data_IF_526678295252
#
_entry.id   IF_526678295252
#
_cell.length_a   1.000
_cell.length_b   1.000
_cell.length_c   1.000
_cell.angle_alpha   90.00
_cell.angle_beta   90.00
_cell.angle_gamma   90.00
#
_symmetry.space_group_name_H-M   'P 1'
#
loop_
_entity.id
_entity.type
_entity.pdbx_description
1 polymer ?
#
# COMPACT_ATOMS: atom_id res chain seq x y z
N UNK A 1 3.98 10.46 11.20
CA UNK A 1 5.44 10.97 10.30
C UNK A 1 6.10 12.05 11.00
N UNK A 2 7.09 11.40 12.06
CA UNK A 2 8.07 12.91 13.08
C UNK A 2 8.58 13.50 12.13
N UNK A 3 8.91 13.37 10.75
CA UNK A 3 9.34 14.36 9.99
C UNK A 3 8.35 15.09 9.85
N UNK A 4 7.25 14.76 9.39
CA UNK A 4 6.14 16.27 8.47
C UNK A 4 5.78 16.94 9.98
N UNK A 5 5.64 16.37 11.22
CA UNK A 5 5.03 17.37 12.41
C UNK A 5 6.59 18.58 12.62
N UNK A 6 7.39 18.14 12.10
CA UNK A 6 8.27 19.40 11.84
C UNK A 6 8.11 20.56 10.83
N UNK A 7 7.28 20.57 9.94
CA UNK A 7 6.76 21.98 8.92
C UNK A 7 6.20 23.22 10.02
N UNK A 8 5.27 22.48 10.90
CA UNK A 8 4.12 23.60 11.76
C UNK A 8 5.12 23.85 12.40
N UNK A 9 6.26 23.21 13.31
CA UNK A 9 7.14 23.43 14.58
C UNK A 9 7.84 24.55 13.77
N UNK A 10 9.16 24.20 13.03
CA UNK A 10 9.53 24.81 12.22
C UNK A 10 9.16 26.33 11.34
N UNK A 11 8.09 26.32 11.12
CA UNK A 11 7.02 27.06 10.33
C UNK A 11 7.16 28.45 11.67
N UNK A 12 6.62 28.00 12.98
CA UNK A 12 5.93 28.64 13.90
C UNK A 12 7.47 28.92 14.38
N UNK A 13 8.20 28.34 15.33
CA UNK A 13 9.48 28.65 15.84
C UNK A 13 10.49 29.83 14.97
N UNK A 14 9.86 30.07 13.63
CA UNK A 14 11.57 30.79 13.14
C UNK A 14 10.23 32.35 12.77
N UNK A 15 9.56 32.66 12.99
CA UNK A 15 8.81 33.79 13.37
C UNK A 15 7.73 34.41 14.48
N UNK A 16 7.76 35.54 14.38
CA UNK A 16 6.74 36.21 15.29
C UNK A 16 5.83 36.76 14.47
N UNK A 17 5.55 36.43 13.52
CA UNK A 17 4.14 36.98 12.52
C UNK A 17 3.14 36.07 12.52
N UNK A 18 3.22 34.71 13.42
CA UNK A 18 2.23 34.12 13.37
C UNK A 18 1.17 33.84 14.89
N UNK A 19 0.15 34.23 14.76
CA UNK A 19 -0.52 34.25 16.45
C UNK A 19 -1.73 33.09 16.46
N UNK A 20 -1.92 32.04 15.45
CA UNK A 20 -2.81 30.94 15.46
C UNK A 20 -2.66 30.03 14.44
N UNK A 21 -2.30 28.81 14.40
CA UNK A 21 -2.06 27.79 13.34
C UNK A 21 -3.41 26.63 13.19
N UNK A 22 -4.22 26.61 12.32
CA UNK A 22 -4.97 25.47 12.55
C UNK A 22 -4.19 24.41 11.59
N UNK A 23 -4.32 23.09 12.08
CA UNK A 23 -3.92 22.02 11.11
C UNK A 23 -4.66 20.42 10.46
N UNK A 24 -4.54 20.18 9.95
CA UNK A 24 -5.17 18.98 9.83
C UNK A 24 -5.04 17.83 8.84
N UNK A 25 -4.80 16.89 8.45
CA UNK A 25 -4.50 15.58 7.21
C UNK A 25 -4.25 14.69 8.48
N UNK A 26 -3.37 15.05 9.55
CA UNK A 26 -2.91 13.84 10.60
C UNK A 26 -4.05 13.02 11.30
N UNK A 27 -5.51 13.48 11.32
CA UNK A 27 -6.40 13.18 11.58
C UNK A 27 -6.57 13.05 13.36
N UNK A 28 -5.65 13.83 13.66
CA UNK A 28 -4.92 13.81 15.69
C UNK A 28 -6.03 15.02 15.85
N UNK A 29 -6.85 14.80 17.11
CA UNK A 29 -7.98 15.64 17.96
C UNK A 29 -6.61 16.35 18.90
N UNK A 30 -6.34 17.77 19.14
CA UNK A 30 -5.78 18.50 21.06
C UNK A 30 -5.78 19.70 19.78
N UNK A 31 -4.96 20.31 21.03
CA UNK A 31 -4.59 21.96 20.67
C UNK A 31 -3.23 21.91 21.95
N UNK A 32 -2.27 21.84 20.98
CA UNK A 32 -1.13 22.33 21.24
C UNK A 32 -0.31 23.75 21.11
N UNK A 33 1.18 23.54 21.77
CA UNK A 33 1.74 25.17 21.83
C UNK A 33 3.39 25.17 21.01
N UNK A 34 3.56 26.09 20.33
CA UNK A 34 4.99 26.27 20.08
C UNK A 34 5.43 27.72 20.14
N UNK A 35 6.71 27.67 20.59
CA UNK A 35 7.66 29.21 21.03
C UNK A 35 7.55 29.49 19.59
N UNK A 36 7.29 30.91 19.42
CA UNK A 36 7.78 31.17 18.03
C UNK A 36 8.84 32.30 18.53
N UNK A 37 9.61 33.08 17.64
CA UNK A 37 11.31 33.61 17.70
C UNK A 37 11.32 34.56 18.73
N UNK A 38 10.02 35.10 19.38
CA UNK A 38 9.88 36.09 20.71
C UNK A 38 9.68 35.54 22.33
N UNK A 39 9.47 34.21 21.66
CA UNK A 39 9.14 32.98 22.94
C UNK A 39 8.03 33.23 23.28
N UNK A 40 6.84 33.39 22.62
CA UNK A 40 5.42 33.61 22.91
C UNK A 40 4.97 32.07 22.45
N UNK A 41 4.18 31.41 23.29
CA UNK A 41 3.47 30.56 22.86
C UNK A 41 2.42 30.66 21.95
N UNK A 42 2.48 30.08 20.65
CA UNK A 42 1.53 29.86 19.15
C UNK A 42 0.93 29.00 19.68
N UNK A 43 -0.64 29.08 19.48
CA UNK A 43 -1.44 28.16 19.88
C UNK A 43 -1.86 27.19 18.27
N UNK A 44 -1.61 25.49 18.36
CA UNK A 44 -1.73 25.01 16.91
C UNK A 44 -2.86 24.05 17.50
N UNK A 45 -4.48 24.25 16.05
CA UNK A 45 -5.53 23.40 16.65
C UNK A 45 -5.26 22.69 15.35
N UNK A 46 -5.50 21.47 15.96
CA UNK A 46 -6.02 19.91 14.83
C UNK A 46 -7.03 19.31 15.30
N UNK A 47 -8.56 19.96 15.14
CA UNK A 47 -9.72 19.22 15.28
C UNK A 47 -10.21 17.97 14.71
N UNK A 48 -8.95 17.15 14.45
CA UNK A 48 -9.21 15.74 14.22
C UNK A 48 -9.96 15.65 13.30
N UNK A 49 -10.74 14.13 12.68
CA UNK A 49 -11.21 13.89 11.68
C UNK A 49 -12.57 13.97 11.25
N UNK A 50 -13.70 13.69 10.30
CA UNK A 50 -14.90 13.73 10.01
C UNK A 50 -15.93 14.19 10.93
N UNK A 51 -15.69 15.77 10.99
CA UNK A 51 -16.19 16.50 11.82
C UNK A 51 -16.91 16.24 12.98
N UNK A 52 -16.19 15.15 14.02
CA UNK A 52 -16.17 15.19 14.88
C UNK A 52 -15.97 16.11 16.43
N UNK A 53 -15.26 17.10 15.58
CA UNK A 53 -14.76 18.13 16.40
C UNK A 53 -14.31 19.22 15.70
N UNK A 54 -15.09 20.97 16.63
CA UNK A 54 -14.89 21.83 15.29
C UNK A 54 -13.45 22.73 16.38
N UNK A 55 -12.61 23.05 15.37
CA UNK A 55 -11.18 23.71 16.30
C UNK A 55 -11.95 25.63 16.14
N UNK A 56 -11.71 25.79 17.97
CA UNK A 56 -12.58 27.45 18.02
C UNK A 56 -11.00 28.22 18.24
N UNK A 57 -11.08 29.41 17.95
CA UNK A 57 -10.20 30.51 18.34
C UNK A 57 -11.19 31.39 19.19
N UNK A 58 -11.01 31.92 19.79
CA UNK A 58 -11.44 33.23 20.23
C UNK A 58 -10.39 34.75 20.76
N UNK A 59 -10.22 35.25 19.57
CA UNK A 59 -9.51 36.51 19.60
C UNK A 59 -10.16 37.89 20.69
N UNK A 60 -9.73 37.92 21.53
CA UNK A 60 -9.95 39.12 23.07
C UNK A 60 -8.96 40.49 22.54
N UNK A 61 -9.37 41.06 21.64
CA UNK A 61 -8.90 42.67 21.77
C UNK A 61 -8.96 43.82 22.97
N UNK A 62 -8.63 44.06 23.63
CA UNK A 62 -8.36 45.12 24.91
C UNK A 62 -7.68 46.62 24.00
N UNK A 63 -8.97 46.97 24.37
CA UNK A 63 -8.91 48.65 23.55
C UNK A 63 -7.77 49.48 23.95
N UNK A 64 -7.33 49.38 25.73
CA UNK A 64 -7.32 50.66 26.40
C UNK A 64 -5.40 50.09 25.90
N UNK A 65 -4.79 48.73 26.32
CA UNK A 65 -3.51 48.11 25.77
C UNK A 65 -3.55 48.05 24.17
N UNK A 66 -4.39 48.37 23.48
CA UNK A 66 -4.12 47.23 21.90
C UNK A 66 -3.39 46.24 21.70
N UNK A 67 -3.63 45.34 22.60
CA UNK A 67 -3.36 44.16 22.13
C UNK A 67 -4.47 43.35 22.44
N UNK A 68 -3.92 42.02 21.91
CA UNK A 68 -5.48 41.15 22.08
C UNK A 68 -4.74 39.63 22.57
N UNK A 69 -5.44 39.13 23.14
CA UNK A 69 -5.28 37.30 23.55
C UNK A 69 -6.04 36.36 22.55
N UNK A 70 -4.84 35.23 22.49
CA UNK A 70 -5.97 34.37 21.50
C UNK A 70 -6.01 33.14 22.56
N UNK A 71 -7.41 32.46 22.89
CA UNK A 71 -7.88 31.23 23.40
C UNK A 71 -8.12 30.76 21.94
N UNK A 72 -7.42 28.96 22.44
CA UNK A 72 -7.64 27.79 21.51
C UNK A 72 -8.53 26.92 21.94
N UNK A 73 -9.61 26.14 21.59
CA UNK A 73 -9.88 25.24 22.21
C UNK A 73 -10.64 23.80 20.70
N UNK A 74 -10.79 22.81 21.26
CA UNK A 74 -11.55 22.22 20.19
C UNK A 74 -12.98 21.82 21.14
N UNK A 75 -13.85 21.72 20.38
CA UNK A 75 -15.54 21.80 20.66
C UNK A 75 -15.74 20.07 20.30
N UNK A 76 -16.14 19.10 20.83
CA UNK A 76 -16.62 18.10 20.26
C UNK A 76 -18.20 18.27 19.44
N UNK A 77 -18.28 17.91 18.65
CA UNK A 77 -19.66 17.73 17.86
C UNK A 77 -20.61 16.09 17.88
N UNK A 78 -19.82 15.49 18.64
CA UNK A 78 -20.46 13.90 18.70
C UNK A 78 -19.89 13.62 19.88
N UNK A 79 -20.67 12.15 20.35
CA UNK A 79 -20.17 11.86 21.59
C UNK A 79 -20.01 9.88 21.23
N UNK A 80 -19.68 9.51 21.96
CA UNK A 80 -19.63 8.11 21.71
C UNK A 80 -20.02 7.41 23.03
N UNK A 81 -21.06 6.65 22.53
CA UNK A 81 -21.51 5.64 23.55
C UNK A 81 -21.16 4.13 23.29
N UNK A 82 -20.62 3.42 24.01
CA UNK A 82 -19.93 2.41 23.65
C UNK A 82 -20.01 2.32 22.17
N UNK A 83 -19.74 1.70 21.53
CA UNK A 83 -19.42 1.27 19.76
C UNK A 83 -20.23 2.29 19.05
N UNK A 84 -21.24 3.00 19.62
CA UNK A 84 -22.07 3.88 18.63
C UNK A 84 -21.58 5.72 18.65
N UNK A 85 -21.10 6.05 17.99
CA UNK A 85 -20.73 7.76 17.88
C UNK A 85 -22.51 8.43 17.48
N UNK A 86 -22.59 9.39 18.51
CA UNK A 86 -24.14 10.26 18.53
C UNK A 86 -23.73 11.47 18.46
N UNK A 87 -24.41 12.36 17.56
CA UNK A 87 -24.39 14.09 17.52
C UNK A 87 -24.72 14.16 19.03
N UNK A 88 -23.96 15.37 19.53
CA UNK A 88 -24.20 16.22 20.63
C UNK A 88 -25.49 17.18 20.35
N UNK A 89 -25.44 17.53 18.97
CA UNK A 89 -26.04 18.96 18.36
C UNK A 89 -27.38 18.39 17.37
N UNK A 90 -28.32 18.86 17.94
CA UNK A 90 -29.32 18.71 16.31
C UNK A 90 -29.26 19.67 15.33
N UNK A 91 -28.93 18.90 14.01
CA UNK A 91 -29.04 19.82 12.99
C UNK A 91 -29.78 21.03 12.85
N UNK A 92 -29.69 22.25 12.38
CA UNK A 92 -29.55 23.51 12.24
C UNK A 92 -31.31 23.09 10.92
N UNK A 93 -32.10 23.52 11.16
CA UNK A 93 -33.21 23.36 11.00
C UNK A 93 -33.43 23.77 8.97
N UNK A 94 -33.09 25.13 9.16
CA UNK A 94 -33.16 26.40 8.03
C UNK A 94 -31.95 25.72 7.33
N UNK A 95 -30.92 25.45 7.72
CA UNK A 95 -29.42 24.87 6.86
C UNK A 95 -29.72 23.45 6.35
N UNK A 96 -30.82 22.59 7.00
CA UNK A 96 -31.11 21.19 6.82
C UNK A 96 -31.59 21.68 5.58
N UNK A 97 -32.82 22.52 5.62
CA UNK A 97 -33.99 22.69 4.56
C UNK A 97 -33.18 23.81 3.26
N UNK A 98 -32.28 24.32 3.12
CA UNK A 98 -31.75 24.51 2.66
C UNK A 98 -30.86 23.83 1.64
N UNK A 99 -29.93 22.83 2.26
CA UNK A 99 -29.48 21.96 1.61
C UNK A 99 -30.27 20.39 1.23
N UNK A 100 -31.25 20.32 1.44
CA UNK A 100 -32.61 18.79 0.84
C UNK A 100 -32.02 18.92 -0.07
N UNK A 101 -32.07 19.77 -1.20
CA UNK A 101 -32.64 19.97 -2.84
C UNK A 101 -31.39 19.16 -3.35
N UNK A 102 -29.60 19.44 -2.76
CA UNK A 102 -29.19 18.80 -3.17
C UNK A 102 -28.56 17.72 -2.37
N UNK A 103 -28.87 17.46 -1.45
CA UNK A 103 -28.81 15.74 -1.12
C UNK A 103 -29.76 15.48 -1.73
N UNK A 104 -31.02 15.17 -2.11
CA UNK A 104 -31.95 14.90 -2.60
C UNK A 104 -31.18 14.36 -4.52
N UNK A 105 -30.90 15.44 -5.14
CA UNK A 105 -30.46 15.45 -6.39
C UNK A 105 -29.05 14.69 -6.26
N UNK A 106 -27.84 14.78 -5.10
CA UNK A 106 -26.94 13.76 -4.86
C UNK A 106 -27.97 12.64 -4.93
N UNK A 107 -28.21 12.05 -4.18
CA UNK A 107 -28.53 10.87 -3.96
C UNK A 107 -29.48 9.93 -5.10
N UNK A 108 -30.64 10.66 -5.58
CA UNK A 108 -31.88 10.17 -6.83
C UNK A 108 -31.27 10.60 -8.05
N UNK A 109 -30.47 11.20 -8.37
CA UNK A 109 -30.05 11.65 -9.93
C UNK A 109 -28.43 11.38 -10.21
N UNK A 110 -27.36 11.46 -8.63
CA UNK A 110 -26.25 10.82 -8.85
C UNK A 110 -25.73 8.84 -8.36
N UNK A 111 -26.32 9.31 -6.96
CA UNK A 111 -25.81 7.75 -6.55
C UNK A 111 -26.57 6.65 -6.23
N UNK A 112 -27.91 6.91 -7.09
CA UNK A 112 -28.57 5.62 -6.94
C UNK A 112 -29.03 5.57 -8.54
N UNK A 113 -28.18 6.49 -9.35
CA UNK A 113 -28.07 5.83 -10.58
C UNK A 113 -27.45 4.06 -10.77
N UNK A 114 -28.38 3.41 -12.15
CA UNK A 114 -27.97 2.13 -12.21
C UNK A 114 -26.45 2.21 -13.11
N UNK A 115 -25.48 1.46 -13.36
CA UNK A 115 -24.69 1.24 -14.21
C UNK A 115 -24.39 -0.04 -14.71
N UNK A 116 -25.34 -1.28 -13.98
CA UNK A 116 -24.89 -2.30 -14.46
C UNK A 116 -25.79 -3.40 -13.58
N UNK A 117 -25.17 -4.61 -13.42
CA UNK A 117 -25.80 -6.02 -12.82
C UNK A 117 -24.74 -7.20 -12.49
N UNK A 118 -24.36 -7.48 -11.02
CA UNK A 118 -23.80 -8.78 -10.71
C UNK A 118 -24.68 -9.83 -10.75
N UNK A 119 -24.11 -10.75 -11.84
CA UNK A 119 -24.91 -12.00 -11.51
C UNK A 119 -24.85 -12.84 -10.26
N UNK A 120 -23.95 -12.81 -8.90
CA UNK A 120 -24.15 -13.31 -7.70
C UNK A 120 -23.26 -12.14 -6.84
N UNK A 121 -23.51 -12.34 -5.41
CA UNK A 121 -22.76 -11.58 -4.97
C UNK A 121 -21.23 -11.64 -4.93
N UNK A 122 -20.97 -10.15 -5.05
CA UNK A 122 -19.31 -10.15 -4.33
C UNK A 122 -18.95 -10.30 -2.91
N UNK A 123 -18.26 -11.35 -2.08
CA UNK A 123 -18.24 -11.03 -0.68
C UNK A 123 -16.98 -10.65 -0.38
N UNK A 124 -16.56 -10.14 0.85
CA UNK A 124 -15.57 -9.58 1.51
C UNK A 124 -15.03 -10.83 2.47
N UNK A 125 -15.11 -12.23 2.31
CA UNK A 125 -14.84 -13.52 2.52
C UNK A 125 -13.55 -13.16 2.40
N UNK A 126 -12.51 -13.55 3.42
CA UNK A 126 -10.58 -14.06 2.94
C UNK A 126 -10.49 -13.24 2.52
N UNK A 127 -10.46 -11.56 2.10
CA UNK A 127 -10.18 -10.76 1.95
C UNK A 127 -8.45 -10.93 3.03
N UNK A 128 -7.42 -10.67 1.95
CA UNK A 128 -5.87 -10.76 2.51
C UNK A 128 -5.32 -11.73 2.83
N UNK A 129 -6.24 -13.48 3.48
CA UNK A 129 -6.12 -14.28 3.68
C UNK A 129 -6.09 -15.66 2.29
N UNK A 130 -6.99 -15.21 1.31
CA UNK A 130 -7.40 -16.03 -0.08
C UNK A 130 -7.87 -14.61 -1.07
N UNK A 131 -7.46 -15.63 -1.87
CA UNK A 131 -7.79 -14.64 -3.67
C UNK A 131 -9.22 -14.64 -3.27
N UNK A 132 -9.58 -13.78 -3.77
CA UNK A 132 -11.00 -12.54 -3.98
C UNK A 132 -11.62 -12.27 -5.04
N UNK A 133 -12.75 -12.30 -5.69
CA UNK A 133 -13.40 -12.14 -6.76
C UNK A 133 -13.72 -10.24 -6.80
N UNK A 134 -13.77 -9.82 -5.75
CA UNK A 134 -13.51 -8.59 -5.17
C UNK A 134 -12.42 -7.84 -5.47
N UNK A 135 -11.33 -8.19 -5.16
CA UNK A 135 -10.20 -7.74 -5.37
C UNK A 135 -9.59 -8.52 -6.71
N UNK A 136 -9.55 -9.37 -7.49
CA UNK A 136 -9.61 -9.62 -8.88
C UNK A 136 -10.24 -8.47 -9.53
N UNK A 137 -11.64 -7.77 -9.39
CA UNK A 137 -12.80 -7.23 -10.40
C UNK A 137 -11.49 -5.62 -10.26
N UNK A 138 -10.94 -5.17 -9.10
CA UNK A 138 -10.13 -4.00 -8.61
C UNK A 138 -9.18 -4.23 -9.51
N UNK A 139 -8.38 -5.17 -9.03
CA UNK A 139 -7.02 -5.67 -10.52
C UNK A 139 -7.22 -5.60 -12.10
N UNK A 140 -8.75 -6.08 -12.38
CA UNK A 140 -8.81 -6.25 -14.05
C UNK A 140 -9.12 -4.84 -14.03
N UNK A 141 -10.16 -3.83 -13.46
CA UNK A 141 -10.36 -2.66 -13.78
C UNK A 141 -9.00 -1.80 -13.82
N UNK A 142 -7.90 -1.79 -13.37
CA UNK A 142 -6.98 -1.27 -12.84
C UNK A 142 -6.17 -1.15 -14.26
N UNK A 143 -6.40 -2.87 -15.01
CA UNK A 143 -5.37 -3.18 -15.89
C UNK A 143 -5.68 -2.61 -17.30
N UNK A 144 -7.44 -2.57 -16.90
CA UNK A 144 -8.07 -2.33 -17.94
C UNK A 144 -8.07 -0.60 -18.32
N UNK A 145 -8.07 0.26 -17.27
CA UNK A 145 -8.18 1.43 -17.67
C UNK A 145 -6.91 1.91 -17.58
N UNK A 146 -5.43 1.85 -17.38
CA UNK A 146 -3.90 2.29 -17.27
C UNK A 146 -3.63 1.71 -18.50
N UNK A 147 -3.88 1.86 -19.32
CA UNK A 147 -3.31 2.03 -20.95
C UNK A 147 -4.12 3.20 -22.19
N UNK A 148 -3.35 3.77 -22.98
CA UNK A 148 -4.02 4.51 -23.80
C UNK A 148 -4.91 3.58 -25.04
N UNK A 149 -6.07 3.25 -24.83
CA UNK A 149 -6.97 3.06 -25.71
C UNK A 149 -7.26 3.38 -26.99
N UNK A 150 -6.84 4.66 -26.72
CA UNK A 150 -7.28 6.08 -28.17
C UNK A 150 -6.22 6.33 -28.83
N UNK A 151 -5.23 5.89 -28.13
CA UNK A 151 -3.97 6.81 -28.99
C UNK A 151 -4.22 8.25 -28.93
N UNK A 152 -4.83 9.13 -28.12
CA UNK A 152 -5.32 10.62 -28.21
C UNK A 152 -4.43 10.99 -26.96
N UNK A 153 -3.60 10.24 -25.70
CA UNK A 153 -4.07 11.19 -24.45
C UNK A 153 -2.35 11.44 -24.56
N UNK A 154 -1.95 10.69 -25.09
CA UNK A 154 -0.02 10.72 -25.29
C UNK A 154 0.47 10.74 -26.50
N UNK A 155 1.57 11.26 -26.57
CA UNK A 155 2.26 12.04 -28.09
C UNK A 155 3.19 10.53 -28.72
N UNK A 156 2.45 10.16 -29.59
CA UNK A 156 2.90 9.29 -30.33
C UNK A 156 3.69 7.93 -29.93
N UNK A 157 3.89 7.71 -28.64
CA UNK A 157 4.78 6.52 -28.18
C UNK A 157 3.34 5.19 -27.81
N UNK A 158 3.82 4.26 -28.83
CA UNK A 158 2.84 3.01 -28.92
C UNK A 158 3.18 2.14 -27.47
N UNK A 159 3.99 2.41 -26.65
CA UNK A 159 4.29 1.65 -25.34
C UNK A 159 3.17 0.87 -24.34
N UNK A 160 2.16 2.81 -24.57
CA UNK A 160 1.16 3.02 -23.51
C UNK A 160 -0.13 2.43 -23.81
N UNK A 161 -0.14 1.62 -25.22
CA UNK A 161 -1.11 1.53 -26.10
C UNK A 161 -1.45 -0.04 -25.64
N UNK A 162 -1.21 -0.43 -24.48
CA UNK A 162 -1.17 -2.01 -23.87
C UNK A 162 -1.05 -2.30 -23.16
N UNK A 163 -2.31 -3.09 -22.39
CA UNK A 163 -2.72 -3.28 -20.77
C UNK A 163 -1.45 -3.86 -20.41
N UNK A 164 -1.23 -3.41 -19.26
CA UNK A 164 -0.31 -3.73 -17.79
C UNK A 164 -0.25 -5.15 -17.92
N UNK A 165 0.86 -6.12 -17.49
CA UNK A 165 1.07 -7.48 -17.51
C UNK A 165 0.38 -7.83 -15.84
N UNK A 166 0.69 -6.95 -15.23
CA UNK A 166 0.52 -7.03 -13.63
C UNK A 166 -0.40 -5.99 -13.09
N UNK A 167 -0.89 -5.97 -11.77
CA UNK A 167 -1.87 -5.05 -11.39
C UNK A 167 -1.67 -4.70 -9.73
N UNK A 168 -1.24 -3.82 -8.80
CA UNK A 168 -1.13 -4.05 -6.80
C UNK A 168 -2.45 -3.22 -6.99
N UNK A 169 -3.26 -3.96 -5.91
CA UNK A 169 -3.85 -3.33 -4.63
C UNK A 169 -4.20 -3.80 -3.90
N UNK A 170 -4.53 -3.01 -3.01
CA UNK A 170 -4.74 -3.28 -1.18
C UNK A 170 -6.05 -3.45 -1.37
N UNK A 171 -6.46 -4.75 -0.80
CA UNK A 171 -8.08 -5.86 -0.63
C UNK A 171 -9.24 -4.80 0.56
N UNK A 172 -8.96 -3.11 0.11
CA UNK A 172 -9.34 -1.96 1.12
C UNK A 172 -11.22 -2.04 0.76
N UNK A 173 -11.92 -2.24 1.81
CA UNK A 173 -13.50 -2.07 1.46
C UNK A 173 -14.12 -1.26 2.76
N UNK A 174 -15.08 -0.11 2.48
CA UNK A 174 -15.82 0.51 3.55
C UNK A 174 -16.56 -0.46 4.84
N UNK A 175 -16.50 -1.80 4.70
CA UNK A 175 -17.76 -2.09 5.28
C UNK A 175 -16.62 -3.68 5.41
N UNK A 176 -17.47 -4.62 6.76
CA UNK A 176 -17.61 -5.77 7.07
C UNK A 176 -18.74 -6.33 5.84
N UNK A 177 -19.31 -5.78 5.21
CA UNK A 177 -19.96 -6.41 4.37
C UNK A 177 -19.93 -8.03 4.22
N UNK A 178 -21.24 -9.01 4.09
CA UNK A 178 -20.79 -9.95 3.90
C UNK A 178 -20.98 -9.79 2.00
N UNK A 179 -21.56 -9.36 1.60
CA UNK A 179 -21.81 -8.78 0.36
C UNK A 179 -21.43 -7.53 -0.25
N UNK A 180 -20.78 -7.27 -0.30
CA UNK A 180 -20.08 -6.00 -1.46
C UNK A 180 -20.55 -5.58 -2.27
N UNK A 181 -21.06 -5.85 -3.39
CA UNK A 181 -21.72 -6.16 -4.23
C UNK A 181 -22.79 -7.09 -4.27
N UNK A 182 -24.05 -6.74 -3.83
CA UNK A 182 -25.38 -7.32 -3.96
C UNK A 182 -25.63 -8.02 -4.88
N UNK A 183 -25.90 -9.28 -5.28
CA UNK A 183 -26.31 -9.49 -6.52
C UNK A 183 -27.67 -9.13 -7.39
N UNK A 184 -27.55 -8.60 -8.34
CA UNK A 184 -28.68 -7.82 -8.84
C UNK A 184 -28.06 -5.86 -9.73
N UNK A 185 -29.02 -5.15 -9.39
CA UNK A 185 -28.71 -3.79 -9.62
C UNK A 185 -27.08 -3.52 -9.06
N UNK A 186 -26.54 -3.03 -9.78
CA UNK A 186 -25.03 -2.06 -9.41
C UNK A 186 -25.03 -0.23 -9.17
N UNK A 187 -25.17 0.58 -8.68
CA UNK A 187 -25.41 1.84 -8.32
C UNK A 187 -24.28 2.69 -8.43
N UNK A 188 -24.10 3.46 -9.19
CA UNK A 188 -22.89 4.82 -9.16
C UNK A 188 -22.43 4.56 -7.49
N UNK A 189 -23.45 4.88 -6.70
CA UNK A 189 -22.55 5.21 -4.84
C UNK A 189 -22.24 3.49 -4.67
N UNK A 190 -22.33 2.01 -5.40
CA UNK A 190 -21.47 1.44 -4.95
C UNK A 190 -20.25 1.63 -4.60
N UNK A 191 -20.06 2.45 -5.72
CA UNK A 191 -18.32 2.60 -5.95
C UNK A 191 -17.61 2.74 -4.90
N UNK A 192 -18.47 4.08 -4.27
CA UNK A 192 -17.70 4.40 -2.71
C UNK A 192 -17.31 3.45 -1.38
N UNK A 193 -17.97 2.57 -1.48
CA UNK A 193 -17.55 1.05 -0.41
C UNK A 193 -16.57 0.17 -1.24
N UNK A 194 -16.85 0.21 -2.92
CA UNK A 194 -15.75 -0.72 -3.33
C UNK A 194 -14.25 0.09 -3.23
N UNK A 195 -14.08 0.86 -3.82
CA UNK A 195 -13.23 2.14 -3.92
C UNK A 195 -13.01 3.60 -3.14
N UNK A 196 -12.68 3.56 -2.12
CA UNK A 196 -13.01 4.58 -0.86
C UNK A 196 -11.95 5.62 -1.06
N UNK A 197 -11.08 5.52 -1.64
CA UNK A 197 -10.19 7.59 -2.33
C UNK A 197 -10.18 7.47 -3.17
N UNK A 198 -10.12 8.48 -3.72
CA UNK A 198 -9.99 9.43 -5.04
C UNK A 198 -8.53 9.22 -5.55
N UNK A 199 -8.29 8.12 -6.15
CA UNK A 199 -6.73 7.94 -6.82
C UNK A 199 -7.16 7.96 -8.33
N UNK A 200 -6.04 7.87 -8.70
CA UNK A 200 -5.61 7.44 -10.40
C UNK A 200 -4.68 6.11 -10.58
N UNK A 201 -4.44 6.05 -11.61
CA UNK A 201 -3.57 5.01 -11.57
C UNK A 201 -2.18 5.17 -12.37
N UNK A 202 -1.11 4.56 -12.28
CA UNK A 202 -0.26 4.90 -13.46
C UNK A 202 -0.04 2.96 -14.01
N UNK A 203 0.51 2.89 -15.27
CA UNK A 203 1.36 1.94 -15.55
C UNK A 203 2.73 2.21 -15.63
N UNK A 204 3.50 1.43 -14.96
CA UNK A 204 4.57 1.60 -14.32
C UNK A 204 6.05 0.79 -14.83
N UNK A 205 7.15 0.66 -14.99
CA UNK A 205 7.79 -0.70 -15.21
C UNK A 205 8.15 -1.30 -13.55
N UNK A 206 8.48 -2.06 -13.38
CA UNK A 206 9.02 -3.17 -11.69
C UNK A 206 9.68 -4.10 -12.74
N UNK A 207 11.06 -4.45 -11.90
CA UNK A 207 11.70 -5.64 -12.12
C UNK A 207 11.05 -6.67 -11.09
N UNK A 208 11.52 -8.02 -11.44
CA UNK A 208 11.14 -8.90 -11.10
C UNK A 208 11.26 -9.10 -9.34
N UNK A 209 12.64 -8.87 -9.38
CA UNK A 209 13.27 -8.17 -7.86
C UNK A 209 11.82 -7.16 -6.61
N UNK A 210 11.73 -6.34 -7.44
CA UNK A 210 10.87 -5.62 -7.03
C UNK A 210 8.98 -5.75 -6.88
N UNK A 211 9.04 -6.47 -7.59
CA UNK A 211 7.39 -7.45 -7.29
C UNK A 211 7.65 -8.20 -6.15
N UNK A 212 8.84 -9.09 -6.54
CA UNK A 212 8.93 -10.09 -5.27
C UNK A 212 8.79 -9.51 -3.70
N UNK A 213 9.88 -8.19 -3.67
CA UNK A 213 10.00 -7.88 -2.41
C UNK A 213 8.46 -6.79 -2.02
N UNK A 214 7.94 -6.81 -2.83
CA UNK A 214 6.34 -5.91 -2.76
C UNK A 214 5.40 -6.48 -1.80
N UNK A 215 5.21 -7.79 -2.37
CA UNK A 215 4.87 -9.03 -2.09
C UNK A 215 5.20 -9.66 -0.41
N UNK A 216 6.93 -9.42 -0.67
CA UNK A 216 7.49 -9.90 0.90
C UNK A 216 6.63 -8.83 2.09
N UNK A 217 7.20 -7.89 1.81
CA UNK A 217 6.56 -6.41 2.40
C UNK A 217 4.72 -6.94 2.94
N UNK A 218 4.02 -7.49 2.26
CA UNK A 218 2.49 -7.67 2.60
C UNK A 218 2.84 -9.56 3.12
N UNK A 219 3.44 -10.17 2.58
CA UNK A 219 3.38 -11.52 3.35
C UNK A 219 4.19 -11.41 4.48
N UNK A 220 5.05 -10.51 5.17
CA UNK A 220 5.49 -9.97 6.85
C UNK A 220 4.44 -10.04 7.60
N UNK A 221 3.14 -9.34 7.39
CA UNK A 221 1.82 -9.28 7.89
C UNK A 221 1.04 -10.56 8.22
N UNK A 222 1.12 -11.62 7.50
CA UNK A 222 0.80 -12.99 7.54
C UNK A 222 0.86 -13.38 8.96
N UNK A 223 0.15 -14.25 9.72
CA UNK A 223 0.55 -14.73 10.91
C UNK A 223 -0.47 -15.95 10.57
N UNK A 224 -0.23 -17.20 10.82
CA UNK A 224 -0.58 -18.80 11.20
C UNK A 224 -1.57 -18.62 12.54
N UNK A 225 -2.78 -18.90 12.59
CA UNK A 225 -3.15 -18.96 14.01
C UNK A 225 -3.13 -20.54 14.19
N UNK A 226 -3.42 -21.01 15.39
CA UNK A 226 -3.60 -22.23 15.96
C UNK A 226 -4.88 -23.28 15.33
N UNK A 227 -5.85 -22.84 14.66
CA UNK A 227 -6.76 -23.28 14.04
C UNK A 227 -6.45 -23.52 12.78
N UNK A 228 -5.37 -23.00 11.92
CA UNK A 228 -5.34 -23.58 10.14
C UNK A 228 -5.22 -22.29 10.20
N UNK A 229 -5.73 -20.98 10.59
CA UNK A 229 -6.38 -20.36 9.45
C UNK A 229 -5.20 -18.84 9.61
N UNK A 230 -5.46 -18.03 8.58
CA UNK A 230 -4.53 -17.13 8.81
C UNK A 230 -4.74 -15.61 8.70
N UNK A 231 -4.15 -15.16 9.32
CA UNK A 231 -4.77 -13.12 9.79
C UNK A 231 -3.94 -12.53 9.75
N UNK A 232 -4.56 -11.52 8.99
CA UNK A 232 -3.21 -10.12 8.43
C UNK A 232 -2.85 -8.96 9.96
N UNK A 233 -1.49 -9.20 10.35
CA UNK A 233 -1.34 -8.32 11.16
C UNK A 233 -1.42 -6.67 10.72
N UNK A 234 -1.48 -5.69 11.77
CA UNK A 234 -2.22 -3.94 11.26
C UNK A 234 -2.47 -4.47 10.29
N UNK A 235 -3.68 -4.90 10.13
CA UNK A 235 -4.77 -4.81 8.96
C UNK A 235 -4.17 -4.49 7.27
N UNK A 236 -5.36 -4.18 6.53
CA UNK A 236 -4.89 -4.39 5.43
C UNK A 236 -4.71 -3.74 4.99
N UNK A 237 -4.18 -2.43 5.29
CA UNK A 237 -3.85 -0.62 5.02
C UNK A 237 -2.21 -1.29 4.01
N UNK A 238 -1.77 -1.74 4.84
CA UNK A 238 -0.32 -2.63 4.72
C UNK A 238 -0.18 -3.72 4.09
N UNK A 239 -0.84 -3.43 3.35
CA UNK A 239 -1.13 -5.59 2.69
C UNK A 239 -1.30 -5.22 0.99
N UNK A 240 -0.94 -5.32 0.40
CA UNK A 240 -1.70 -5.74 -1.20
C UNK A 240 -1.49 -6.85 -1.67
N UNK A 241 -1.97 -7.07 -3.01
CA UNK A 241 -2.32 -8.33 -3.62
C UNK A 241 -1.76 -7.64 -4.96
N UNK A 242 -0.85 -8.85 -5.54
CA UNK A 242 -0.88 -8.38 -7.22
C UNK A 242 -1.32 -9.80 -7.79
N UNK A 243 -1.59 -9.39 -8.73
CA UNK A 243 -2.23 -10.22 -9.63
C UNK A 243 -2.25 -9.90 -10.99
N UNK A 244 -2.74 -10.67 -12.25
CA UNK A 244 -2.53 -10.87 -13.60
C UNK A 244 -2.67 -11.83 -13.91
N UNK A 245 -2.62 -12.33 -15.51
CA UNK A 245 -3.02 -13.18 -16.28
C UNK A 245 -1.64 -14.06 -16.20
N UNK A 246 -1.83 -15.25 -16.24
CA UNK A 246 -0.81 -16.15 -15.85
C UNK A 246 0.58 -15.96 -14.76
N UNK A 247 -0.12 -14.84 -13.53
CA UNK A 247 0.97 -15.02 -12.64
C UNK A 247 0.23 -15.55 -10.87
N UNK A 248 1.28 -16.33 -10.77
CA UNK A 248 0.97 -16.98 -9.24
C UNK A 248 2.05 -17.04 -7.98
N UNK A 249 1.72 -16.84 -7.19
CA UNK A 249 2.54 -17.09 -6.27
C UNK A 249 2.08 -17.45 -5.09
N UNK A 250 2.97 -18.46 -3.53
CA UNK A 250 2.45 -18.88 -2.69
C UNK A 250 3.67 -18.02 -1.53
N UNK A 251 2.72 -17.54 -0.41
CA UNK A 251 3.25 -17.30 0.65
C UNK A 251 2.99 -17.85 1.67
N UNK A 252 4.14 -18.51 2.52
CA UNK A 252 4.99 -19.01 3.14
C UNK A 252 4.83 -18.42 4.74
N UNK A 253 3.65 -18.92 5.43
CA UNK A 253 3.51 -17.83 6.56
C UNK A 253 5.16 -18.54 7.63
N UNK A 254 5.15 -19.90 7.54
CA UNK A 254 6.29 -20.36 8.42
C UNK A 254 7.89 -20.09 7.50
N UNK A 255 7.81 -19.73 6.85
CA UNK A 255 9.40 -18.99 6.18
C UNK A 255 9.12 -17.98 6.80
N UNK A 256 10.76 -17.25 7.14
CA UNK A 256 11.29 -16.08 7.36
C UNK A 256 11.56 -15.16 6.77
N UNK A 257 10.72 -13.92 7.34
CA UNK A 257 10.34 -12.76 6.82
C UNK A 257 11.50 -12.04 5.59
N UNK A 258 10.88 -11.76 4.47
CA UNK A 258 11.66 -11.82 3.36
C UNK A 258 11.98 -12.65 2.74
N UNK A 259 11.74 -14.10 3.12
CA UNK A 259 11.59 -15.14 2.21
C UNK A 259 10.81 -15.99 2.18
N UNK A 260 9.31 -15.58 2.49
CA UNK A 260 8.06 -15.97 2.11
C UNK A 260 7.43 -16.07 0.65
N UNK A 261 7.77 -15.34 -0.47
CA UNK A 261 6.84 -15.77 -1.46
C UNK A 261 8.23 -16.82 -2.28
N UNK A 262 7.33 -17.66 -2.46
CA UNK A 262 7.68 -19.69 -2.95
C UNK A 262 6.74 -19.23 -4.40
N UNK A 263 7.31 -19.84 -5.33
CA UNK A 263 6.85 -20.55 -6.64
C UNK A 263 6.37 -19.22 -7.16
N UNK A 264 7.05 -18.48 -7.04
CA UNK A 264 6.56 -17.10 -8.39
C UNK A 264 6.54 -17.38 -9.60
N UNK A 265 5.37 -17.40 -10.07
CA UNK A 265 5.93 -17.65 -11.69
C UNK A 265 4.99 -16.55 -12.00
N UNK A 266 5.10 -16.52 -13.87
CA UNK A 266 4.63 -15.74 -14.95
C UNK A 266 4.61 -16.81 -16.57
N UNK A 267 3.27 -17.01 -16.34
CA UNK A 267 2.89 -18.07 -17.76
C UNK A 267 3.76 -19.55 -17.76
N UNK A 268 3.87 -19.79 -16.45
CA UNK A 268 4.33 -21.23 -15.94
C UNK A 268 5.80 -21.18 -16.08
N UNK A 269 6.81 -19.85 -16.15
CA UNK A 269 8.23 -19.82 -15.69
C UNK A 269 8.02 -18.86 -14.24
N UNK A 270 8.91 -19.88 -14.12
CA UNK A 270 9.60 -19.35 -12.71
C UNK A 270 10.21 -17.25 -12.65
N UNK A 271 9.58 -16.44 -12.59
CA UNK A 271 10.26 -15.35 -12.09
C UNK A 271 11.45 -15.16 -11.30
N UNK A 272 12.70 -14.30 -12.41
CA UNK A 272 13.34 -14.29 -12.28
C UNK A 272 13.79 -12.80 -11.79
N UNK A 273 14.57 -12.23 -10.76
CA UNK A 273 14.99 -11.04 -10.11
C UNK A 273 14.82 -9.83 -11.29
N UNK A 274 15.61 -10.38 -12.49
CA UNK A 274 15.84 -9.28 -13.49
C UNK A 274 14.59 -9.07 -14.70
N UNK A 275 13.70 -9.84 -14.29
CA UNK A 275 12.39 -9.68 -15.43
C UNK A 275 12.25 -8.42 -15.00
N UNK A 276 11.26 -7.94 -16.14
CA UNK A 276 10.58 -6.55 -16.54
C UNK A 276 9.15 -6.96 -16.75
N UNK A 277 8.32 -6.30 -15.29
CA UNK A 277 6.63 -6.38 -15.81
C UNK A 277 6.49 -4.88 -16.04
N UNK A 278 5.38 -4.45 -16.55
CA UNK A 278 4.58 -3.31 -16.70
C UNK A 278 3.15 -3.80 -15.69
N UNK A 279 3.28 -2.71 -14.59
CA UNK A 279 2.37 -3.32 -13.76
C UNK A 279 1.64 -1.77 -13.24
N UNK A 280 0.41 -1.73 -12.50
CA UNK A 280 -0.74 -0.89 -12.55
C UNK A 280 -0.10 -0.63 -10.77
N UNK A 281 -0.04 0.27 -10.60
CA UNK A 281 0.10 0.90 -9.20
C UNK A 281 -1.18 2.03 -9.03
N UNK A 282 -1.47 2.26 -7.37
CA UNK A 282 -2.22 3.50 -7.45
C UNK A 282 -1.33 4.63 -6.90
N UNK A 283 -1.55 6.02 -7.35
CA UNK A 283 -0.77 7.31 -6.82
C UNK A 283 -0.27 7.34 -5.92
N UNK A 284 -1.25 6.97 -4.36
CA UNK A 284 -0.78 6.47 -3.30
C UNK A 284 0.71 5.84 -2.87
N UNK A 285 0.51 5.18 -3.57
CA UNK A 285 1.39 3.61 -3.69
C UNK A 285 3.14 4.05 -4.20
N UNK A 286 2.77 4.29 -5.17
CA UNK A 286 3.15 5.51 -6.45
C UNK A 286 4.14 6.35 -5.45
N UNK A 287 3.03 7.35 -4.82
CA UNK A 287 4.31 8.31 -3.56
C UNK A 287 5.03 7.91 -2.68
N UNK A 288 4.78 6.44 -1.97
CA UNK A 288 5.75 5.36 -0.94
C UNK A 288 4.57 5.31 0.04
N UNK A 289 2.91 5.71 -0.17
CA UNK A 289 2.40 5.34 0.70
C UNK A 289 2.76 3.94 1.52
N UNK A 290 2.31 3.64 2.74
CA UNK A 290 1.82 2.05 2.93
C UNK A 290 3.26 1.60 3.60
N UNK A 291 4.80 2.56 3.21
CA UNK A 291 5.38 1.71 3.54
C UNK A 291 6.01 1.06 2.57
N UNK A 292 5.70 0.62 1.40
CA UNK A 292 6.09 -0.10 0.43
C UNK A 292 7.40 -0.26 0.02
N UNK A 293 7.61 1.40 -0.84
CA UNK A 293 8.81 1.81 -1.54
C UNK A 293 10.15 1.76 -0.24
N UNK A 294 9.69 2.37 1.04
CA UNK A 294 11.24 1.96 2.16
C UNK A 294 11.29 0.46 1.87
N UNK A 295 10.14 -0.30 2.45
CA UNK A 295 10.62 -1.68 2.94
C UNK A 295 11.55 -2.23 1.56
N UNK A 296 11.01 -1.96 -0.01
CA UNK A 296 11.75 -3.07 -0.81
C UNK A 296 12.75 -2.15 -0.60
N UNK A 297 13.19 -1.09 -0.81
CA UNK A 297 14.91 -0.49 -0.77
C UNK A 297 15.66 -0.54 0.52
N UNK A 298 15.14 -0.87 1.44
CA UNK A 298 16.17 -1.62 2.78
C UNK A 298 16.06 -3.06 2.25
N UNK A 299 15.19 -3.63 0.85
CA UNK A 299 15.51 -4.82 0.82
C UNK A 299 16.34 -5.00 -0.64
N UNK A 300 16.96 -3.95 -0.67
CA UNK A 300 18.23 -3.99 -2.02
C UNK A 300 17.61 -4.01 -3.39
N UNK A 301 16.00 -3.07 -3.42
CA UNK A 301 16.13 -2.44 -4.55
C UNK A 301 16.36 -0.83 -4.59
N UNK A 302 16.05 -0.56 -5.54
CA UNK A 302 16.46 0.60 -5.71
C UNK A 302 15.10 1.87 -6.55
N UNK A 303 13.98 1.69 -5.54
CA UNK A 303 12.54 2.27 -6.29
C UNK A 303 12.92 3.55 -5.54
N UNK A 304 12.80 4.76 -6.56
CA UNK A 304 12.53 6.32 -6.23
C UNK A 304 11.01 6.33 -6.24
N UNK A 305 10.37 7.01 -5.35
CA UNK A 305 8.85 7.22 -5.16
C UNK A 305 8.57 8.35 -6.36
N UNK A 306 7.33 8.50 -6.96
CA UNK A 306 7.59 9.44 -8.39
C UNK A 306 7.99 9.74 -9.25
N UNK A 307 9.19 8.28 -9.47
CA UNK A 307 9.77 8.54 -10.64
C UNK A 307 9.30 8.00 -12.23
N UNK A 308 9.19 9.68 -12.40
CA UNK A 308 8.54 9.43 -14.09
C UNK A 308 8.74 8.80 -15.34
N UNK A 309 10.12 8.78 -14.83
CA UNK A 309 11.30 7.67 -16.03
C UNK A 309 10.66 5.96 -16.28
N UNK A 310 9.80 5.70 -15.56
CA UNK A 310 9.50 4.49 -15.02
C UNK A 310 7.61 4.34 -15.38
N UNK A 311 7.03 5.75 -15.85
CA UNK A 311 5.92 5.55 -15.83
C UNK A 311 5.53 5.44 -17.74
N UNK A 312 4.73 4.46 -17.93
CA UNK A 312 4.31 4.26 -19.30
C UNK A 312 2.90 5.41 -19.58
N UNK A 313 2.29 5.24 -19.18
CA UNK A 313 0.94 5.49 -18.59
C UNK A 313 0.15 6.37 -17.51
N UNK A 314 -0.52 7.32 -17.41
CA UNK A 314 -1.18 7.59 -16.23
C UNK A 314 -2.67 8.25 -16.40
N UNK A 315 -3.43 7.30 -15.79
CA UNK A 315 -5.30 7.68 -16.17
C UNK A 315 -5.34 9.31 -15.69
N UNK A 316 -4.58 10.07 -15.30
CA UNK A 316 -4.27 11.17 -14.69
C UNK A 316 -4.47 12.76 -16.30
N UNK A 317 -3.84 11.46 -17.11
CA UNK A 317 -4.24 12.12 -18.51
C UNK A 317 -5.53 12.85 -18.68
N UNK A 318 -6.51 11.66 -18.38
CA UNK A 318 -8.05 11.75 -18.53
C UNK A 318 -8.48 12.85 -18.15
N UNK A 319 -7.69 12.74 -16.63
CA UNK A 319 -8.58 13.86 -15.59
C UNK A 319 -8.20 15.10 -16.12
N UNK A 320 -7.17 15.53 -16.18
CA UNK A 320 -6.23 16.75 -16.88
C UNK A 320 -7.09 16.92 -18.12
N UNK A 321 -7.68 15.91 -19.24
CA UNK A 321 -8.96 17.15 -20.24
C UNK A 321 -9.96 17.30 -19.20
N UNK A 322 -10.65 17.42 -18.18
CA UNK A 322 -11.51 17.93 -17.41
C UNK A 322 -12.75 17.28 -17.36
N UNK A 323 -12.81 15.72 -17.48
CA UNK A 323 -13.22 14.95 -17.45
C UNK A 323 -13.67 13.85 -16.11
N UNK A 324 -12.79 14.12 -15.56
CA UNK A 324 -12.63 13.16 -13.77
C UNK A 324 -12.60 12.08 -14.20
N UNK A 325 -12.18 11.22 -15.76
CA UNK A 325 -12.62 10.21 -16.15
C UNK A 325 -11.39 9.07 -15.27
N UNK A 326 -10.41 9.57 -15.30
CA UNK A 326 -9.09 8.65 -14.71
C UNK A 326 -8.89 8.27 -13.61
N UNK A 327 -9.94 8.98 -12.48
CA UNK A 327 -10.33 8.19 -11.22
C UNK A 327 -10.77 6.73 -11.14
N UNK A 328 -10.19 6.20 -9.95
CA UNK A 328 -10.57 5.00 -9.68
C UNK A 328 -11.85 4.60 -9.75
N UNK A 329 -12.68 5.38 -9.43
CA UNK A 329 -14.43 4.79 -8.47
C UNK A 329 -14.50 4.94 -10.02
N UNK A 330 -14.64 6.06 -10.81
CA UNK A 330 -14.81 5.95 -12.57
C UNK A 330 -14.89 5.02 -12.85
N UNK A 331 -13.32 4.41 -12.88
CA UNK A 331 -13.24 3.72 -14.05
C UNK A 331 -13.81 2.56 -13.76
N UNK A 332 -14.03 2.53 -12.40
CA UNK A 332 -14.77 1.11 -12.05
C UNK A 332 -16.38 1.00 -12.65
N UNK A 333 -16.84 2.28 -12.34
CA UNK A 333 -18.09 2.81 -12.84
C UNK A 333 -18.58 2.65 -14.56
N UNK A 334 -17.29 2.83 -15.16
CA UNK A 334 -17.30 2.73 -16.43
C UNK A 334 -16.99 1.29 -17.29
N UNK A 335 -16.16 0.67 -16.28
CA UNK A 335 -16.22 -1.08 -16.93
C UNK A 335 -17.38 -1.55 -16.70
N UNK A 336 -17.84 -1.35 -15.66
CA UNK A 336 -18.91 -2.05 -15.14
C UNK A 336 -20.14 -1.90 -16.15
N UNK A 337 -20.47 -0.27 -16.36
CA UNK A 337 -21.30 -0.17 -17.71
C UNK A 337 -21.12 -0.67 -18.71
N UNK A 338 -20.00 -0.69 -19.51
CA UNK A 338 -19.41 -1.43 -20.49
C UNK A 338 -19.50 -2.65 -20.54
N UNK A 339 -19.30 -3.58 -19.31
CA UNK A 339 -19.55 -5.03 -19.45
C UNK A 339 -21.24 -4.98 -19.23
N UNK A 340 -21.96 -4.76 -18.71
CA UNK A 340 -23.56 -4.21 -18.39
C UNK A 340 -23.62 -5.08 -17.40
N UNK A 341 -23.01 -6.96 -17.35
CA UNK A 341 -23.13 -7.86 -16.02
C UNK A 341 -21.69 -8.15 -15.70
N UNK A 342 -21.50 -8.37 -14.84
CA UNK A 342 -20.29 -8.76 -13.75
C UNK A 342 -20.42 -9.88 -12.83
N UNK A 343 -19.43 -10.88 -13.56
CA UNK A 343 -19.45 -12.23 -12.47
C UNK A 343 -18.18 -11.51 -11.14
N UNK A 344 -18.31 -12.54 -10.36
CA UNK A 344 -17.97 -12.67 -9.21
C UNK A 344 -16.63 -13.79 -9.12
N UNK A 345 -16.31 -13.97 -10.35
CA UNK A 345 -14.74 -14.59 -10.62
C UNK A 345 -13.79 -14.45 -10.03
N UNK A 346 -13.18 -15.23 -9.60
CA UNK A 346 -11.67 -15.73 -9.30
C UNK A 346 -10.57 -16.15 -9.90
N UNK A 347 -9.79 -14.93 -10.36
CA UNK A 347 -9.02 -15.39 -11.23
C UNK A 347 -7.37 -15.28 -10.80
N UNK A 348 -7.57 -14.54 -10.02
CA UNK A 348 -5.79 -14.53 -9.77
C UNK A 348 -5.31 -16.08 -8.77
N UNK A 349 -4.14 -16.46 -8.69
CA UNK A 349 -3.43 -17.75 -8.56
C UNK A 349 -2.64 -17.63 -7.59
N UNK A 350 -3.06 -16.68 -6.44
CA UNK A 350 -2.39 -17.18 -5.00
C UNK A 350 -2.66 -17.79 -3.99
N UNK A 351 -1.71 -18.46 -2.92
CA UNK A 351 -2.21 -18.93 -1.87
C UNK A 351 -1.46 -18.64 -0.62
N UNK A 352 -1.63 -18.80 0.54
CA UNK A 352 -1.00 -19.08 1.90
C UNK A 352 -0.66 -20.57 1.85
N UNK A 353 0.34 -20.51 2.37
CA UNK A 353 0.84 -21.87 2.91
C UNK A 353 1.43 -21.97 4.52
N UNK A 354 1.98 -22.49 5.12
CA UNK A 354 2.40 -22.69 6.83
C UNK A 354 3.14 -24.37 6.36
N UNK A 355 4.14 -23.91 5.62
CA UNK A 355 5.49 -25.52 5.47
C UNK A 355 6.92 -25.18 5.91
N UNK A 356 6.68 -25.41 7.52
CA UNK A 356 7.92 -25.36 8.33
C UNK A 356 9.15 -26.06 7.26
N UNK A 357 10.43 -24.85 7.22
CA UNK A 357 11.33 -25.52 6.39
C UNK A 357 12.24 -26.87 7.01
N UNK A 358 12.33 -27.87 6.36
CA UNK A 358 12.44 -28.95 6.82
C UNK A 358 14.00 -29.26 6.54
N UNK A 359 14.35 -29.43 7.76
CA UNK A 359 16.23 -29.80 7.56
C UNK A 359 16.65 -31.06 6.49
N UNK A 360 17.47 -30.41 6.16
CA UNK A 360 18.15 -31.68 5.23
C UNK A 360 19.56 -31.93 5.43
N UNK A 361 20.16 -31.02 6.42
CA UNK A 361 21.41 -31.57 7.33
C UNK A 361 21.31 -32.74 8.35
N UNK A 362 22.40 -33.78 7.50
CA UNK A 362 22.69 -34.82 8.35
C UNK A 362 23.27 -34.21 9.32
N UNK A 363 24.29 -33.36 9.60
CA UNK A 363 25.20 -33.27 10.66
C UNK A 363 24.54 -31.92 11.26
N UNK A 364 23.19 -31.63 11.36
CA UNK A 364 22.68 -31.07 12.37
C UNK A 364 21.70 -30.85 12.60
N UNK A 365 21.33 -31.96 14.34
CA UNK A 365 20.25 -32.48 15.19
C UNK A 365 19.62 -31.45 15.80
N UNK A 366 18.52 -31.50 16.08
CA UNK A 366 17.83 -31.01 17.85
C UNK A 366 18.30 -30.88 18.72
N UNK A 367 19.37 -31.71 19.00
CA UNK A 367 20.52 -31.89 20.35
C UNK A 367 21.09 -30.59 20.00
N UNK A 368 21.50 -30.05 18.82
CA UNK A 368 22.72 -29.24 18.59
C UNK A 368 22.23 -27.32 19.12
N UNK A 369 22.78 -26.78 19.45
CA UNK A 369 22.37 -25.15 19.96
C UNK A 369 22.68 -24.25 18.83
N UNK A 370 22.79 -24.66 17.45
CA UNK A 370 23.03 -24.13 16.56
C UNK A 370 21.73 -24.26 15.69
N UNK A 371 21.08 -25.71 16.09
CA UNK A 371 19.80 -25.88 15.01
C UNK A 371 19.10 -25.38 14.39
N UNK A 372 18.56 -24.49 15.12
CA UNK A 372 17.29 -23.57 15.05
C UNK A 372 18.07 -22.35 14.29
N UNK A 373 18.90 -21.86 14.80
CA UNK A 373 19.82 -20.81 13.66
C UNK A 373 20.40 -21.14 12.33
N UNK A 374 20.32 -22.35 12.15
CA UNK A 374 21.31 -22.92 11.08
C UNK A 374 19.84 -23.25 9.98
N UNK A 375 18.20 -23.70 10.60
CA UNK A 375 17.33 -24.11 9.63
C UNK A 375 16.96 -22.45 9.51
N UNK A 376 17.16 -21.31 10.18
CA UNK A 376 16.21 -19.91 9.90
C UNK A 376 17.25 -19.55 8.78
N UNK A 377 18.42 -19.59 9.06
CA UNK A 377 19.13 -18.80 8.20
C UNK A 377 19.54 -19.86 6.76
N UNK A 378 19.18 -20.86 6.80
CA UNK A 378 18.92 -21.78 5.49
C UNK A 378 17.38 -21.32 4.98
N UNK A 379 16.66 -21.41 5.28
CA UNK A 379 15.33 -21.15 5.05
C UNK A 379 15.29 -20.09 4.14
N UNK A 380 16.40 -18.82 5.01
CA UNK A 380 16.24 -17.52 4.52
C UNK A 380 17.26 -17.58 3.01
N UNK A 381 17.73 -18.61 2.94
CA UNK A 381 19.33 -18.72 1.80
C UNK A 381 20.15 -18.01 1.90
N UNK A 382 20.82 -17.43 3.10
CA UNK A 382 21.69 -17.45 4.16
C UNK A 382 22.46 -17.94 3.41
N UNK A 383 22.76 -19.31 4.57
CA UNK A 383 23.61 -20.68 4.28
C UNK A 383 22.61 -21.26 3.02
N UNK A 384 23.66 -22.15 2.49
CA UNK A 384 23.13 -22.87 1.84
C UNK A 384 23.76 -24.63 1.80
N UNK A 385 24.59 -24.84 2.56
CA UNK A 385 25.32 -25.80 3.23
C UNK A 385 26.60 -26.16 2.46
N UNK A 386 27.64 -26.99 2.85
CA UNK A 386 28.88 -27.15 2.42
C UNK A 386 28.45 -28.22 0.81
N UNK A 387 27.27 -29.24 1.41
CA UNK A 387 26.96 -29.85 0.27
C UNK A 387 24.96 -30.24 0.16
N UNK A 388 24.43 -30.63 -0.73
CA UNK A 388 22.98 -30.55 -0.59
C UNK A 388 22.43 -31.30 0.84
N UNK A 389 23.68 -32.23 1.43
CA UNK A 389 22.94 -32.46 2.56
C UNK A 389 23.76 -32.47 3.76
N UNK A 390 24.56 -31.66 3.56
CA UNK A 390 25.86 -31.18 5.07
C UNK A 390 25.79 -29.77 5.43
N UNK A 391 26.14 -29.49 6.41
CA UNK A 391 26.20 -28.07 6.46
C UNK A 391 27.43 -27.63 7.38
N UNK A 392 28.38 -28.67 7.75
CA UNK A 392 29.79 -28.74 8.26
C UNK A 392 29.73 -28.06 9.20
N UNK A 393 29.12 -27.57 10.61
CA UNK A 393 28.98 -26.55 11.23
C UNK A 393 30.37 -26.48 12.38
N UNK A 394 31.45 -27.52 12.36
CA UNK A 394 32.70 -27.22 12.74
C UNK A 394 33.99 -26.72 11.64
N UNK A 395 33.17 -26.87 10.25
CA UNK A 395 34.23 -26.73 9.32
C UNK A 395 34.95 -24.90 9.90
N UNK A 396 35.47 -24.85 8.73
CA UNK A 396 36.30 -23.24 9.10
C UNK A 396 35.99 -22.54 7.76
N UNK A 397 35.01 -21.45 8.35
CA UNK A 397 34.53 -20.60 7.01
C UNK A 397 35.70 -19.07 6.88
N UNK A 398 35.30 -19.27 5.49
CA UNK A 398 36.37 -18.61 4.67
C UNK A 398 36.33 -17.53 4.32
N UNK A 399 37.11 -16.25 4.31
CA UNK A 399 36.67 -14.93 3.83
C UNK A 399 35.47 -14.87 3.12
N UNK A 400 35.51 -15.49 1.64
CA UNK A 400 34.40 -15.53 0.91
C UNK A 400 33.53 -15.96 1.18
N UNK A 401 33.13 -16.61 1.98
CA UNK A 401 31.77 -17.85 2.70
C UNK A 401 31.47 -16.45 3.28
N UNK A 402 32.41 -16.08 4.19
CA UNK A 402 31.48 -15.15 5.46
C UNK A 402 31.04 -13.49 4.40
N UNK A 403 31.82 -13.39 3.57
CA UNK A 403 31.49 -11.87 2.51
C UNK A 403 30.11 -12.11 2.05
N UNK A 404 30.23 -13.49 1.38
CA UNK A 404 28.66 -13.98 0.75
C UNK A 404 27.32 -13.97 1.51
N UNK A 405 27.72 -14.93 2.91
CA UNK A 405 26.31 -14.44 4.26
C UNK A 405 26.23 -13.19 4.50
N UNK A 406 26.84 -11.59 4.56
CA UNK A 406 26.94 -10.75 4.58
C UNK A 406 26.11 -10.02 3.27
N UNK A 407 26.67 -10.35 2.07
CA UNK A 407 26.21 -9.78 1.09
C UNK A 407 24.55 -10.76 1.00
N UNK A 408 24.04 -12.24 1.15
CA UNK A 408 22.96 -12.58 1.27
C UNK A 408 22.13 -12.02 2.55
N UNK A 409 22.35 -11.29 3.61
CA UNK A 409 21.68 -10.94 4.42
C UNK A 409 21.57 -9.51 4.07
N UNK A 410 22.15 -8.68 3.68
CA UNK A 410 21.98 -7.44 2.96
C UNK A 410 20.89 -7.41 1.48
N UNK A 411 19.85 -8.58 1.41
CA UNK A 411 18.87 -8.92 0.51
C UNK A 411 20.06 -8.80 -1.02
N UNK A 412 21.31 -9.36 -1.44
CA UNK A 412 21.97 -9.00 -2.29
C UNK A 412 21.71 -7.78 -3.16
N UNK A 413 22.44 -7.35 -3.10
CA UNK A 413 21.95 -5.81 -3.47
C UNK A 413 22.59 -5.57 -5.04
N UNK A 414 21.93 -4.84 -5.96
CA UNK A 414 22.99 -4.79 -7.52
C UNK A 414 24.29 -4.08 -7.03
N UNK A 415 25.47 -5.20 -7.47
CA UNK A 415 26.50 -4.47 -7.29
C UNK A 415 26.83 -3.76 -8.63
N UNK A 416 27.07 -2.24 -8.84
CA UNK A 416 27.73 -2.02 -9.62
C UNK A 416 28.97 -1.25 -9.74
N UNK A 417 29.99 -1.84 -10.37
CA UNK A 417 31.58 -1.77 -10.29
C UNK A 417 31.99 -2.88 -10.16
N UNK A 418 33.66 -2.89 -10.44
CA UNK A 418 34.42 -3.86 -11.00
C UNK A 418 35.42 -4.04 -9.63
N UNK A 419 35.62 -5.19 -9.53
CA UNK A 419 37.18 -6.12 -8.65
C UNK A 419 38.05 -5.31 -8.31
N UNK A 420 38.86 -4.53 -7.42
CA UNK A 420 40.33 -4.12 -6.87
C UNK A 420 40.87 -5.42 -6.81
N UNK A 421 40.35 -6.13 -6.63
CA UNK A 421 41.12 -7.66 -5.99
C UNK A 421 42.01 -8.59 -7.16
N UNK A 422 42.89 -8.57 -7.31
CA UNK A 422 43.70 -9.34 -8.44
C UNK A 422 43.48 -11.15 -8.38
N UNK A 423 42.57 -11.49 -7.31
CA UNK A 423 42.51 -12.66 -6.92
C UNK A 423 40.78 -12.87 -7.14
N UNK A 424 40.43 -12.41 -7.28
CA UNK A 424 38.51 -11.99 -7.64
C UNK A 424 38.21 -11.64 -9.09
N UNK A 425 38.01 -12.63 -9.42
CA UNK A 425 36.97 -12.60 -10.73
C UNK A 425 35.47 -12.56 -11.01
N UNK A 426 35.12 -11.74 -12.44
CA UNK A 426 34.11 -12.21 -12.67
C UNK A 426 32.68 -12.93 -12.82
N UNK A 427 33.66 -14.13 -12.82
CA UNK A 427 33.28 -15.88 -12.50
C UNK A 427 33.27 -16.40 -11.69
N UNK A 428 33.67 -16.06 -10.40
CA UNK A 428 33.53 -16.74 -8.86
C UNK A 428 32.56 -16.67 -8.42
N UNK A 429 31.90 -17.45 -7.76
CA UNK A 429 30.57 -16.85 -6.80
C UNK A 429 30.55 -16.36 -5.76
N UNK A 430 31.68 -15.85 -5.22
CA UNK A 430 31.75 -14.98 -4.20
C UNK A 430 31.75 -13.17 -4.93
N UNK A 431 31.84 -13.41 -6.31
CA UNK A 431 32.37 -11.58 -6.86
C UNK A 431 31.17 -10.32 -6.44
N UNK A 432 29.95 -11.11 -6.16
CA UNK A 432 29.48 -9.45 -6.13
C UNK A 432 29.17 -9.33 -4.99
N UNK A 433 30.17 -10.26 -3.75
CA UNK A 433 29.73 -10.30 -2.17
C UNK A 433 31.24 -9.38 -1.72
N UNK A 434 32.22 -9.44 -2.81
CA UNK A 434 33.51 -8.66 -2.69
C UNK A 434 33.71 -7.58 -3.14
N UNK A 435 32.91 -6.83 -3.91
CA UNK A 435 32.68 -5.77 -5.09
C UNK A 435 31.89 -5.09 -4.43
#
# INVERSE_FOLDING_TARGET
DPEKSDFIRELVSTTNSIDLVFSGHEHRNGVTKIANTDGKEIPVISPGTKAGVVGRALFTYNKATKTYTVEASNAPMTVREGRTTKPLYEPDADLTAALQPYEDATWNEYMLKPIGTASDNFTASGLGTAPSAFVDLVNKVQIWGAYDRTGKNTPDDKTDDKPAQLSITAPLTSGNAENLIPKGDIKLGDMFRLYRYENWFYQITMSGKEVRTWLEYSASKVRANEDGTFSIQGGLTYYDVISGEGFSYEINAAAPSGHRIENMTYNGKAVQDTDTFTVVINNYRFNGGGNFIQYINEHGCNFVPNDESRVIYSTQYDMIQGEDKGQARNLLADYITEQGTIDPVITSEWKITNVPFENKFTDVTEEDWFHDVVLELAASGVVNGMTETTFEPQGTLTRAEFATMLYRVSYAPVVTGESTYSDVKTGDWYYNAVV
#
